data_IF_927796259251
#
_entry.id   IF_927796259251
#
_cell.length_a   1.000
_cell.length_b   1.000
_cell.length_c   1.000
_cell.angle_alpha   90.00
_cell.angle_beta   90.00
_cell.angle_gamma   90.00
#
_symmetry.space_group_name_H-M   'P 1'
#
loop_
_entity.id
_entity.type
_entity.pdbx_description
1 polymer ?
#
# COMPACT_ATOMS: atom_id res chain seq x y z
N UNK A 1 16.26 26.66 -0.06
CA UNK A 1 14.54 27.34 -0.35
C UNK A 1 14.20 26.44 -0.98
N UNK A 2 13.54 25.15 -0.32
CA UNK A 2 12.43 24.33 -1.10
C UNK A 2 11.72 23.12 0.14
N UNK A 3 11.34 23.35 0.93
CA UNK A 3 10.49 22.67 1.71
C UNK A 3 9.17 23.29 1.75
N UNK A 4 8.59 24.84 1.32
CA UNK A 4 7.12 24.97 0.87
C UNK A 4 6.63 23.96 0.49
N UNK A 5 5.43 23.30 1.20
CA UNK A 5 4.45 22.43 1.21
C UNK A 5 4.53 21.14 1.46
N UNK A 6 6.20 20.59 1.37
CA UNK A 6 6.35 19.53 1.86
C UNK A 6 6.97 19.32 3.56
N UNK A 7 6.63 17.75 4.20
CA UNK A 7 6.92 18.04 5.28
C UNK A 7 8.58 17.27 5.52
N UNK A 8 9.16 16.87 3.80
CA UNK A 8 10.94 16.66 4.27
C UNK A 8 11.20 17.17 3.07
N UNK A 9 12.43 17.13 2.93
CA UNK A 9 13.27 17.48 1.39
C UNK A 9 13.11 15.85 0.67
N UNK A 10 12.37 17.03 -0.39
CA UNK A 10 12.36 16.21 -1.77
C UNK A 10 13.51 16.13 -2.89
N UNK A 11 13.73 15.09 -3.94
CA UNK A 11 14.11 15.22 -4.64
C UNK A 11 13.89 16.45 -5.81
N UNK A 12 14.78 17.48 -6.54
CA UNK A 12 14.07 18.44 -7.47
C UNK A 12 14.87 18.36 -8.91
N UNK A 13 15.31 16.81 -8.92
CA UNK A 13 15.18 16.36 -10.70
C UNK A 13 15.25 14.71 -9.97
N UNK A 14 14.31 14.25 -11.35
CA UNK A 14 14.25 12.86 -11.46
C UNK A 14 14.75 12.61 -13.17
N UNK A 15 15.80 11.56 -13.17
CA UNK A 15 16.11 11.48 -14.27
C UNK A 15 15.71 10.35 -15.38
N UNK A 16 14.52 10.82 -15.47
CA UNK A 16 13.26 10.06 -16.51
C UNK A 16 12.80 10.77 -17.21
N UNK A 17 12.91 10.27 -18.67
CA UNK A 17 11.75 11.41 -19.58
C UNK A 17 9.71 11.11 -18.69
N UNK A 18 9.47 12.30 -19.62
CA UNK A 18 8.23 12.45 -18.91
C UNK A 18 7.13 11.19 -19.32
N UNK A 19 7.38 10.70 -20.88
CA UNK A 19 6.74 9.91 -21.15
C UNK A 19 7.12 8.47 -20.57
N UNK A 20 7.98 8.15 -19.48
CA UNK A 20 8.38 6.90 -18.73
C UNK A 20 7.11 7.61 -17.20
N UNK A 21 6.78 8.38 -16.55
CA UNK A 21 6.39 8.88 -15.68
C UNK A 21 4.97 8.91 -16.04
N UNK A 22 4.29 8.04 -14.77
CA UNK A 22 2.65 7.93 -15.13
C UNK A 22 2.30 8.07 -13.21
N UNK A 23 1.44 8.98 -13.17
CA UNK A 23 0.31 9.39 -12.06
C UNK A 23 -0.29 8.40 -11.99
N UNK A 24 -0.41 7.85 -10.95
CA UNK A 24 -1.18 7.26 -10.04
C UNK A 24 -2.75 7.66 -10.03
N UNK A 25 -3.98 6.92 -10.21
CA UNK A 25 -5.16 7.99 -10.28
C UNK A 25 -5.45 7.84 -8.51
N UNK A 26 -5.86 8.64 -8.22
CA UNK A 26 -6.35 8.58 -6.41
C UNK A 26 -7.86 7.63 -6.68
N UNK A 27 -8.20 7.16 -6.81
CA UNK A 27 -9.30 5.86 -7.17
C UNK A 27 -8.76 4.58 -6.37
N UNK A 28 -7.85 4.23 -6.97
CA UNK A 28 -7.21 3.35 -6.58
C UNK A 28 -6.48 3.00 -4.93
N UNK A 29 -6.84 4.40 -4.68
CA UNK A 29 -6.13 4.86 -3.01
C UNK A 29 -7.60 4.89 -2.17
N UNK A 30 -8.43 5.51 -2.81
CA UNK A 30 -9.80 5.01 -2.55
C UNK A 30 -11.04 3.55 -2.21
N UNK A 31 -10.20 2.97 -3.26
CA UNK A 31 -11.22 1.80 -3.62
C UNK A 31 -10.49 0.65 -2.86
N UNK A 32 -8.73 0.59 -2.61
CA UNK A 32 -8.50 0.00 -1.47
C UNK A 32 -8.70 0.21 -0.28
N UNK A 33 -8.70 1.36 0.22
CA UNK A 33 -9.19 2.12 1.46
C UNK A 33 -9.90 1.70 2.06
N UNK A 34 -11.34 2.11 1.21
CA UNK A 34 -12.64 2.16 1.61
C UNK A 34 -13.78 0.35 0.90
N UNK A 35 -13.36 0.36 -0.03
CA UNK A 35 -14.13 -1.00 -1.11
C UNK A 35 -13.39 -2.52 -0.25
N UNK A 36 -12.28 -2.41 -0.48
CA UNK A 36 -11.57 -3.96 -0.15
C UNK A 36 -10.94 -3.81 1.21
N UNK A 37 -10.58 -2.91 2.01
CA UNK A 37 -10.28 -2.83 3.29
C UNK A 37 -10.81 -2.95 4.46
N UNK A 38 -11.79 -1.96 3.66
CA UNK A 38 -13.08 -1.50 4.85
C UNK A 38 -12.36 -0.63 6.12
N UNK A 39 -11.41 0.15 5.60
CA UNK A 39 -10.65 1.66 6.70
C UNK A 39 -12.32 2.12 6.80
N UNK A 40 -11.90 2.77 7.74
CA UNK A 40 -12.94 4.07 8.20
C UNK A 40 -12.77 5.27 7.45
N UNK A 41 -14.26 5.89 7.11
CA UNK A 41 -14.34 7.30 6.54
C UNK A 41 -13.44 8.53 7.09
N UNK A 42 -13.60 8.50 8.43
CA UNK A 42 -13.39 9.57 9.57
C UNK A 42 -13.75 10.98 9.28
N UNK A 43 -15.01 10.90 8.67
CA UNK A 43 -15.65 11.90 7.90
C UNK A 43 -14.96 12.60 6.80
N UNK A 44 -14.23 12.09 6.40
CA UNK A 44 -13.36 12.41 4.51
C UNK A 44 -11.98 12.69 5.72
N UNK A 45 -11.60 13.12 6.84
CA UNK A 45 -10.35 12.98 7.06
C UNK A 45 -9.06 11.70 6.64
N UNK A 46 -8.23 12.23 6.11
CA UNK A 46 -7.12 11.22 6.01
C UNK A 46 -6.53 11.20 7.34
N UNK A 47 -5.61 10.02 7.06
CA UNK A 47 -4.12 10.21 8.51
C UNK A 47 -4.59 9.49 9.99
N UNK A 48 -5.49 8.89 10.04
CA UNK A 48 -5.91 8.08 11.53
C UNK A 48 -6.42 6.66 11.00
N UNK A 49 -5.05 5.67 10.70
CA UNK A 49 -5.35 4.20 10.37
C UNK A 49 -6.22 4.01 9.47
N UNK A 50 -6.48 5.00 8.55
CA UNK A 50 -7.60 4.79 7.38
C UNK A 50 -6.71 5.43 5.57
N UNK A 51 -5.08 5.64 5.64
CA UNK A 51 -4.55 5.58 4.84
C UNK A 51 -4.35 3.91 3.94
N UNK A 52 -4.09 2.97 3.15
CA UNK A 52 -3.69 1.83 2.95
C UNK A 52 -2.43 2.33 2.48
N UNK A 53 -1.22 1.00 3.08
CA UNK A 53 0.00 0.80 2.36
C UNK A 53 0.10 1.01 0.87
N UNK A 54 1.15 2.08 0.36
CA UNK A 54 1.25 1.42 -0.98
C UNK A 54 1.42 0.30 -1.61
N UNK A 55 1.68 -0.80 -1.22
CA UNK A 55 1.65 -1.89 -1.37
C UNK A 55 0.80 -2.47 -1.87
N UNK A 56 -0.15 -2.25 -0.99
CA UNK A 56 -1.66 -2.45 -0.84
C UNK A 56 -2.64 -1.73 -1.91
N UNK A 57 -2.49 -0.96 -2.53
CA UNK A 57 -2.44 0.48 -3.50
C UNK A 57 -2.19 -0.40 -4.61
N UNK A 58 -0.90 -1.12 -4.75
CA UNK A 58 -0.28 -1.59 -5.85
C UNK A 58 -1.34 -2.47 -6.18
N UNK A 59 -1.33 -3.46 -5.44
CA UNK A 59 -2.08 -4.45 -5.58
C UNK A 59 -3.79 -4.25 -6.22
N UNK A 60 -3.96 -3.22 -5.69
CA UNK A 60 -5.73 -2.42 -6.38
C UNK A 60 -5.69 -2.48 -7.66
N UNK A 61 -4.50 -1.58 -7.98
CA UNK A 61 -3.88 -1.58 -9.28
C UNK A 61 -4.13 -2.15 -10.05
N UNK A 62 -2.86 -3.65 -10.23
CA UNK A 62 -2.42 -4.69 -10.60
C UNK A 62 -4.05 -5.66 -10.90
N UNK A 63 -5.01 -5.65 -10.06
CA UNK A 63 -5.96 -6.15 -10.17
C UNK A 63 -7.14 -5.66 -10.93
N UNK A 64 -6.90 -4.04 -11.22
CA UNK A 64 -7.91 -3.56 -12.40
C UNK A 64 -6.69 -3.69 -13.89
N UNK A 65 -5.28 -3.93 -13.98
CA UNK A 65 -4.72 -4.16 -15.31
C UNK A 65 -3.85 -5.42 -15.79
N UNK A 66 -4.05 -6.70 -15.04
CA UNK A 66 -3.77 -7.71 -15.59
C UNK A 66 -4.69 -8.54 -15.27
N UNK A 67 -4.42 -10.06 -15.76
CA UNK A 67 -5.48 -10.88 -15.89
C UNK A 67 -4.92 -11.91 -14.92
N UNK A 68 -3.54 -11.96 -14.13
CA UNK A 68 -3.68 -12.85 -13.33
C UNK A 68 -2.45 -11.32 -12.72
N UNK A 69 -2.27 -11.78 -10.72
CA UNK A 69 -1.45 -10.94 -9.82
C UNK A 69 -0.50 -12.18 -9.06
N UNK A 70 0.58 -11.43 -9.18
CA UNK A 70 1.73 -12.32 -8.25
C UNK A 70 2.12 -11.65 -7.39
N UNK A 71 2.78 -11.95 -6.16
CA UNK A 71 2.72 -11.15 -5.22
C UNK A 71 4.33 -11.77 -4.51
N UNK A 72 4.90 -10.99 -4.40
CA UNK A 72 6.32 -11.44 -3.64
C UNK A 72 6.79 -10.27 -2.15
N UNK A 73 7.49 -11.00 -1.23
CA UNK A 73 7.84 -9.59 -0.57
C UNK A 73 6.60 -8.93 0.41
N UNK A 74 5.28 -9.50 0.28
CA UNK A 74 4.44 -9.18 0.90
C UNK A 74 4.57 -10.11 2.86
N UNK A 75 4.27 -9.64 3.46
CA UNK A 75 4.18 -10.50 4.94
C UNK A 75 4.96 -9.88 6.02
N UNK A 76 4.50 -9.97 7.41
CA UNK A 76 4.93 -9.06 8.22
C UNK A 76 4.63 -10.16 9.32
N UNK A 77 5.75 -11.12 10.00
CA UNK A 77 5.41 -11.17 11.23
C UNK A 77 5.31 -10.53 12.23
N UNK A 78 4.22 -9.67 13.10
CA UNK A 78 4.25 -8.84 13.75
C UNK A 78 5.08 -9.74 15.38
N UNK A 79 4.76 -10.66 15.48
CA UNK A 79 5.71 -11.18 16.48
C UNK A 79 7.26 -11.34 16.81
N UNK A 80 7.92 -11.01 15.27
CA UNK A 80 9.12 -11.01 15.24
C UNK A 80 9.60 -9.71 15.49
N UNK A 81 9.42 -8.80 15.81
CA UNK A 81 9.82 -7.24 15.97
C UNK A 81 10.94 -6.50 15.47
N UNK A 82 12.21 -7.87 15.65
CA UNK A 82 13.50 -7.37 15.40
C UNK A 82 13.85 -8.00 13.53
N UNK A 83 13.06 -8.56 13.46
CA UNK A 83 13.15 -9.00 11.72
C UNK A 83 13.61 -7.69 11.04
N UNK A 84 14.35 -7.73 9.85
CA UNK A 84 14.64 -6.58 9.18
C UNK A 84 13.49 -6.01 8.30
N UNK A 85 12.03 -5.62 8.91
CA UNK A 85 10.97 -5.34 8.57
C UNK A 85 11.62 -3.59 8.19
N UNK A 86 11.52 -3.01 7.38
CA UNK A 86 12.53 -2.15 6.17
C UNK A 86 11.68 -1.41 6.90
N UNK A 87 9.79 -1.46 7.17
CA UNK A 87 9.48 -0.30 7.09
C UNK A 87 8.18 -0.14 8.08
N UNK A 88 8.30 -0.68 9.73
CA UNK A 88 7.05 -0.45 10.66
C UNK A 88 7.81 -0.09 11.85
N UNK A 89 7.83 1.27 12.13
CA UNK A 89 7.79 2.13 13.68
C UNK A 89 6.29 1.90 13.62
N UNK A 90 5.53 1.91 14.82
CA UNK A 90 4.04 2.08 14.98
C UNK A 90 3.35 3.35 14.28
N UNK A 91 2.61 2.40 12.86
CA UNK A 91 2.29 3.66 12.31
C UNK A 91 0.58 4.19 12.94
N UNK A 92 0.40 5.36 13.09
CA UNK A 92 -0.73 6.17 13.04
C UNK A 92 -1.63 6.04 12.18
N UNK A 93 -0.78 6.49 10.69
CA UNK A 93 -1.43 6.13 9.26
C UNK A 93 -2.36 5.01 9.03
N UNK A 94 -1.62 3.62 8.95
CA UNK A 94 -2.27 3.01 8.40
C UNK A 94 -2.46 1.54 8.90
N UNK A 95 -3.14 0.75 8.61
CA UNK A 95 -3.85 -0.20 9.84
C UNK A 95 -3.35 -1.34 8.97
N UNK A 96 -2.26 -2.03 9.65
CA UNK A 96 -1.58 -2.93 9.09
C UNK A 96 -2.31 -4.62 9.26
N UNK A 97 -2.62 -4.42 10.11
CA UNK A 97 -3.75 -5.30 10.84
C UNK A 97 -4.83 -5.87 9.57
N UNK A 98 -5.57 -5.24 9.49
CA UNK A 98 -6.80 -4.67 8.12
C UNK A 98 -6.34 -5.39 6.95
N UNK A 99 -4.98 -4.93 6.78
CA UNK A 99 -4.64 -4.77 5.83
C UNK A 99 -3.70 -6.39 5.40
N UNK A 100 -3.40 -6.79 6.56
CA UNK A 100 -2.88 -8.22 6.59
C UNK A 100 -4.00 -9.31 6.46
N UNK A 101 -5.21 -9.10 6.88
CA UNK A 101 -6.29 -9.64 6.64
C UNK A 101 -7.08 -9.75 5.28
N UNK A 102 -7.21 -8.58 4.89
CA UNK A 102 -7.27 -8.33 2.85
C UNK A 102 -6.53 -9.09 2.62
N UNK A 103 -5.61 -8.95 2.61
CA UNK A 103 -3.83 -10.00 1.39
C UNK A 103 -4.29 -11.72 1.81
N UNK A 104 -4.43 -11.99 3.08
CA UNK A 104 -4.95 -13.07 3.06
C UNK A 104 -6.11 -13.94 2.67
N UNK A 105 -7.23 -12.88 2.52
CA UNK A 105 -8.09 -13.01 1.90
C UNK A 105 -8.44 -13.37 0.25
N UNK A 106 -7.30 -12.77 -0.03
CA UNK A 106 -7.34 -12.84 -1.47
C UNK A 106 -6.50 -13.82 -2.16
N UNK A 107 -5.46 -14.39 -1.07
CA UNK A 107 -4.51 -15.41 -1.66
C UNK A 107 -5.28 -16.73 -1.00
N UNK A 108 -6.46 -16.45 -0.04
CA UNK A 108 -7.41 -17.88 -0.21
C UNK A 108 -7.95 -17.98 -1.09
N UNK A 109 -8.67 -17.08 -1.48
CA UNK A 109 -9.52 -17.27 -2.84
C UNK A 109 -9.11 -17.18 -4.39
N UNK A 110 -7.67 -17.55 -3.88
CA UNK A 110 -6.57 -17.65 -5.49
C UNK A 110 -6.85 -16.31 -6.52
N UNK A 111 -7.17 -15.09 -5.85
CA UNK A 111 -7.43 -13.80 -6.47
C UNK A 111 -5.94 -13.58 -6.87
N UNK A 112 -4.76 -13.91 -6.16
CA UNK A 112 -3.26 -13.51 -6.11
C UNK A 112 -2.88 -14.67 -5.80
N UNK A 113 -1.79 -14.49 -6.48
CA UNK A 113 -0.69 -15.82 -6.38
C UNK A 113 0.75 -15.08 -5.16
N UNK A 114 0.91 -15.68 -3.43
CA UNK A 114 1.77 -15.24 -2.89
C UNK A 114 3.19 -16.34 -3.27
N UNK A 115 4.01 -15.69 -3.97
CA UNK A 115 5.38 -16.38 -4.20
C UNK A 115 6.29 -16.52 -2.71
N UNK A 116 6.17 -15.51 -1.83
CA UNK A 116 6.82 -15.69 -1.14
C UNK A 116 6.37 -17.02 0.23
N UNK A 117 5.29 -17.03 0.39
CA UNK A 117 4.26 -17.54 1.48
C UNK A 117 4.53 -16.93 3.07
N UNK A 118 4.40 -15.32 3.06
CA UNK A 118 4.59 -14.38 3.57
C UNK A 118 3.63 -13.82 4.15
N UNK A 119 2.50 -14.37 3.18
CA UNK A 119 1.01 -13.42 3.73
C UNK A 119 0.18 -14.42 4.63
#
# INVERSE_FOLDING_TARGET
RGTEGFWKSVAFYVPREPTEMRILNPYFIQEAAFQFIGLPLNNGLMGKGNIPTLGTVAITMALHNCDEVAVAGFGYDMNTPHAPLHYYETSWTHNISKEKEFLRKLVKANVITDLTNGI
#
